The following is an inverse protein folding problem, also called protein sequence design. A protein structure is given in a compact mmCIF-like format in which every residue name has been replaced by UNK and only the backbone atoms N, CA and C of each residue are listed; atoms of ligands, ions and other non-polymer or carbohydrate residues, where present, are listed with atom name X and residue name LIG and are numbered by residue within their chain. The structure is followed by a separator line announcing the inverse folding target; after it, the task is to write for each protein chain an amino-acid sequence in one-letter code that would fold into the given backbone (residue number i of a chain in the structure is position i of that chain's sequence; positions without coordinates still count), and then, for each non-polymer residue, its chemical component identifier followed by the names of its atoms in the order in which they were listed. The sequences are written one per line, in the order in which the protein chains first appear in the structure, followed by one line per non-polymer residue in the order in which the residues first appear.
data_IF_100660622092
#
_entry.id   IF_100660622092
#
_cell.length_a   1.000
_cell.length_b   1.000
_cell.length_c   1.000
_cell.angle_alpha   90.00
_cell.angle_beta   90.00
_cell.angle_gamma   90.00
#
_symmetry.space_group_name_H-M   'P 1'
#
loop_
_entity.id
_entity.type
_entity.pdbx_description
1 polymer ?
#
# COMPACT_ATOMS: atom_id res chain seq x y z
N UNK A 1 5.56 -12.38 12.27
CA UNK A 1 5.30 -12.80 11.02
C UNK A 1 4.25 -13.76 11.17
N UNK A 2 4.55 -15.08 11.89
CA UNK A 2 3.90 -16.59 11.49
C UNK A 2 2.39 -16.16 12.17
N UNK A 3 2.37 -15.65 13.27
CA UNK A 3 0.68 -15.29 13.37
C UNK A 3 -0.09 -14.48 12.64
N UNK A 4 0.62 -13.49 11.64
CA UNK A 4 -0.46 -12.92 11.06
C UNK A 4 -0.28 -13.73 9.78
N UNK A 5 0.49 -14.43 9.17
CA UNK A 5 -0.07 -15.21 8.23
C UNK A 5 -0.94 -16.63 8.57
N UNK A 6 -1.10 -17.34 9.43
CA UNK A 6 -1.96 -17.74 10.12
C UNK A 6 -3.46 -17.68 10.60
N UNK A 7 -3.55 -16.01 10.42
CA UNK A 7 -4.66 -15.08 10.52
C UNK A 7 -5.45 -14.97 9.45
N UNK A 8 -4.42 -14.88 8.66
CA UNK A 8 -4.62 -13.82 7.27
C UNK A 8 -4.95 -14.92 6.19
N UNK A 9 -4.49 -16.11 6.41
CA UNK A 9 -4.81 -16.80 5.08
C UNK A 9 -5.35 -18.15 5.49
N UNK A 10 -5.53 -18.42 6.98
CA UNK A 10 -6.41 -19.30 7.77
C UNK A 10 -7.81 -19.24 8.40
N UNK A 11 -8.23 -17.67 8.61
CA UNK A 11 -9.04 -17.99 9.20
C UNK A 11 -9.97 -16.20 8.34
N UNK A 12 -9.31 -15.11 7.78
CA UNK A 12 -9.56 -13.96 6.78
C UNK A 12 -9.87 -14.83 5.37
N UNK A 13 -9.27 -15.48 5.35
CA UNK A 13 -9.70 -16.19 3.99
C UNK A 13 -9.33 -15.56 2.54
N UNK A 14 -7.77 -14.20 3.39
CA UNK A 14 -7.27 -13.68 1.76
C UNK A 14 -6.14 -14.86 1.21
N UNK A 15 -6.32 -14.27 -0.24
CA UNK A 15 -5.60 -14.98 -1.34
C UNK A 15 -3.83 -14.25 -0.86
N UNK A 16 -2.75 -15.14 -1.14
CA UNK A 16 -1.57 -14.59 -1.39
C UNK A 16 -0.95 -13.53 -2.34
N UNK A 17 -0.79 -12.82 -1.62
CA UNK A 17 -0.28 -11.18 -2.99
C UNK A 17 1.20 -11.45 -3.78
N UNK A 18 1.71 -10.14 -4.08
CA UNK A 18 2.94 -10.53 -4.91
C UNK A 18 3.53 -9.17 -4.25
N UNK A 19 4.67 -9.04 -4.43
CA UNK A 19 5.89 -8.12 -4.18
C UNK A 19 7.10 -8.25 -3.63
N UNK A 20 7.95 -7.41 -3.56
CA UNK A 20 9.53 -7.23 -3.87
C UNK A 20 10.02 -7.93 -2.80
N UNK A 21 9.68 -7.60 -1.80
CA UNK A 21 10.19 -7.93 0.08
C UNK A 21 9.34 -9.37 0.13
N UNK A 22 10.33 -10.60 0.00
CA UNK A 22 9.85 -12.16 0.94
C UNK A 22 9.57 -11.81 2.20
N UNK A 23 10.39 -10.90 3.02
CA UNK A 23 9.74 -10.64 4.44
C UNK A 23 8.78 -10.34 4.97
N UNK A 24 7.74 -9.45 4.09
CA UNK A 24 6.35 -8.48 4.10
C UNK A 24 5.58 -9.87 3.37
N UNK A 25 4.47 -9.30 4.01
CA UNK A 25 3.10 -10.21 4.29
C UNK A 25 2.42 -9.24 3.28
N UNK A 26 1.80 -9.95 1.91
CA UNK A 26 0.87 -9.27 1.06
C UNK A 26 -0.41 -9.90 0.80
N UNK A 27 -1.65 -9.17 1.32
CA UNK A 27 -2.87 -9.93 1.41
C UNK A 27 -3.37 -9.23 0.61
N UNK A 28 -4.49 -10.02 -0.46
CA UNK A 28 -4.90 -9.79 -1.11
C UNK A 28 -6.36 -10.13 -1.83
N UNK A 29 -7.76 -9.29 -1.82
CA UNK A 29 -8.21 -9.83 -1.86
C UNK A 29 -9.57 -9.23 -3.40
N UNK A 30 -8.22 -8.68 -4.06
CA UNK A 30 -9.21 -8.59 -5.82
C UNK A 30 -7.85 -8.71 -6.94
N UNK A 31 -8.03 -8.40 -8.27
CA UNK A 31 -7.13 -8.08 -8.74
C UNK A 31 -5.72 -7.87 -8.46
N UNK A 32 -5.88 -6.29 -7.72
CA UNK A 32 -4.18 -6.11 -6.97
C UNK A 32 -3.40 -6.99 -6.53
N UNK A 33 -2.38 -6.47 -6.39
CA UNK A 33 -1.39 -6.77 -5.44
C UNK A 33 -1.37 -7.23 -4.80
N UNK A 34 -1.81 -6.15 -3.63
CA UNK A 34 -2.44 -6.55 -2.58
C UNK A 34 -3.38 -5.76 -2.08
N UNK A 35 -4.01 -5.95 -1.06
CA UNK A 35 -4.97 -4.80 -0.26
C UNK A 35 -4.49 -4.59 1.24
N UNK A 36 -3.92 -5.29 1.61
CA UNK A 36 -2.89 -5.22 2.81
C UNK A 36 -2.00 -5.68 3.20
N UNK A 37 -0.63 -4.93 2.70
CA UNK A 37 0.57 -5.19 3.28
C UNK A 37 1.41 -4.98 4.93
N UNK A 38 1.79 -6.40 5.38
CA UNK A 38 2.10 -6.15 6.30
C UNK A 38 3.91 -5.84 6.91
N UNK A 39 4.05 -5.43 6.86
CA UNK A 39 5.53 -5.13 7.37
C UNK A 39 6.34 -5.54 8.82
N UNK A 40 6.90 -5.75 8.50
CA UNK A 40 7.80 -6.51 10.05
C UNK A 40 8.32 -5.06 10.71
N UNK A 41 7.80 -4.98 11.94
CA UNK A 41 8.31 -3.73 12.93
C UNK A 41 8.08 -4.39 14.47
N UNK A 42 8.53 -3.54 15.43
CA UNK A 42 8.44 -3.60 16.62
C UNK A 42 6.97 -2.94 17.52
N UNK A 43 6.01 -2.24 16.98
CA UNK A 43 4.54 -2.58 17.28
C UNK A 43 3.95 -2.12 16.37
N UNK A 44 2.70 -2.64 16.34
CA UNK A 44 1.41 -2.53 15.50
C UNK A 44 0.86 -1.20 15.14
N UNK A 45 1.07 -1.06 14.12
CA UNK A 45 0.40 0.25 14.05
C UNK A 45 0.48 0.62 12.23
N UNK A 46 -0.18 1.23 11.80
CA UNK A 46 -0.88 1.81 10.74
C UNK A 46 0.61 2.57 10.53
N UNK A 47 1.28 2.57 8.98
CA UNK A 47 2.43 3.64 8.67
C UNK A 47 2.37 4.27 7.15
N UNK A 48 1.52 3.45 6.29
CA UNK A 48 0.52 3.84 5.03
C UNK A 48 -1.08 3.75 5.25
N UNK A 49 -1.51 4.65 4.39
CA UNK A 49 -2.91 4.44 4.09
C UNK A 49 -2.55 4.89 2.83
N UNK A 50 -3.18 4.01 1.60
CA UNK A 50 -2.94 4.08 0.00
C UNK A 50 -4.27 4.83 0.07
N UNK A 51 -4.38 5.70 -1.43
CA UNK A 51 -5.99 6.42 -1.87
C UNK A 51 -5.42 6.16 -3.13
N UNK A 52 -6.60 5.46 -3.82
CA UNK A 52 -7.02 4.99 -5.78
C UNK A 52 -7.46 6.28 -6.00
N UNK A 53 -7.01 6.87 -7.12
CA UNK A 53 -7.79 7.85 -7.92
C UNK A 53 -7.66 7.59 -9.44
N UNK A 54 -8.81 8.42 -9.69
CA UNK A 54 -9.90 7.48 -10.82
C UNK A 54 -8.59 7.21 -12.72
N UNK A 55 -7.55 8.47 -12.34
CA UNK A 55 -7.04 8.58 -13.28
C UNK A 55 -5.61 9.36 -13.19
N UNK A 56 -4.53 9.79 -13.75
CA UNK A 56 -3.88 10.68 -13.83
C UNK A 56 -4.01 12.35 -13.59
N UNK A 57 -5.24 12.47 -14.48
CA UNK A 57 -6.02 13.92 -14.34
C UNK A 57 -6.52 14.05 -12.66
N UNK A 58 -7.14 12.67 -11.66
CA UNK A 58 -7.46 13.38 -10.61
C UNK A 58 -6.41 13.25 -9.68
N UNK A 59 -5.61 12.38 -10.20
CA UNK A 59 -3.99 12.58 -9.49
C UNK A 59 -3.39 14.12 -9.37
N UNK A 60 -3.22 14.66 -10.26
CA UNK A 60 -2.81 16.13 -10.68
C UNK A 60 -3.71 16.78 -9.79
N UNK A 61 -5.12 16.77 -9.76
CA UNK A 61 -5.73 17.78 -9.22
C UNK A 61 -6.02 17.39 -7.59
N UNK A 62 -5.46 16.38 -6.97
CA UNK A 62 -5.19 15.84 -5.74
C UNK A 62 -3.91 17.11 -5.53
N UNK A 63 -3.15 17.31 -6.24
CA UNK A 63 -1.74 17.52 -6.08
C UNK A 63 -1.87 19.23 -5.73
N UNK A 64 -2.60 19.55 -7.10
CA UNK A 64 -2.45 21.32 -6.96
C UNK A 64 -3.70 21.35 -5.64
N UNK A 65 -4.64 20.57 -5.27
CA UNK A 65 -5.64 21.08 -4.35
C UNK A 65 -4.81 21.02 -2.57
N UNK A 66 -3.30 20.21 -2.51
CA UNK A 66 -2.38 19.96 -1.50
C UNK A 66 -1.48 21.96 -1.36
N UNK A 67 -1.10 21.78 -2.93
CA UNK A 67 -0.17 22.86 -3.29
C UNK A 67 -1.13 24.48 -2.78
N UNK A 68 -2.54 24.42 -3.07
CA UNK A 68 -3.22 25.28 -2.77
C UNK A 68 -3.64 25.85 -1.21
N UNK A 69 -3.61 24.41 -0.71
CA UNK A 69 -3.79 24.28 1.00
C UNK A 69 -2.12 24.51 1.57
N UNK A 70 -1.24 24.81 0.91
CA UNK A 70 0.31 24.73 1.46
C UNK A 70 0.55 23.37 1.93
N UNK A 71 0.20 21.91 1.98
CA UNK A 71 0.16 20.85 2.53
C UNK A 71 1.17 20.52 1.82
N UNK A 72 2.85 20.16 2.11
CA UNK A 72 4.00 19.23 1.23
C UNK A 72 3.44 18.23 1.21
N UNK A 73 3.44 17.42 -0.33
CA UNK A 73 3.74 16.30 -0.56
C UNK A 73 5.22 16.03 -1.40
N UNK A 74 5.45 14.58 -1.51
CA UNK A 74 6.42 14.35 -2.33
C UNK A 74 6.27 13.39 -3.84
N UNK A 75 6.51 13.88 -4.94
CA UNK A 75 6.67 12.10 -5.48
C UNK A 75 7.81 11.07 -4.84
N UNK A 76 7.29 9.69 -5.14
CA UNK A 76 7.86 8.68 -4.76
C UNK A 76 8.74 8.57 -6.01
N UNK A 77 10.03 7.55 -5.95
CA UNK A 77 10.66 7.30 -6.71
C UNK A 77 10.24 6.20 -7.18
N UNK A 78 10.14 5.45 -8.06
CA UNK A 78 10.05 4.03 -8.15
C UNK A 78 10.07 2.89 -7.89
N UNK A 79 11.30 2.92 -7.14
CA UNK A 79 11.88 1.88 -5.76
C UNK A 79 10.85 2.41 -4.49
N UNK A 80 10.22 3.25 -4.50
CA UNK A 80 9.39 3.74 -3.14
C UNK A 80 8.15 3.71 -3.62
N UNK A 81 7.57 3.22 -5.23
CA UNK A 81 6.26 3.20 -5.15
C UNK A 81 6.22 1.55 -5.40
N UNK A 82 7.06 1.07 -6.03
CA UNK A 82 6.88 -0.33 -6.00
C UNK A 82 6.82 -1.01 -4.68
N UNK A 83 7.65 -1.10 -3.80
CA UNK A 83 7.47 -1.17 -2.91
C UNK A 83 6.13 -1.16 -1.62
N UNK A 84 5.18 0.02 -2.19
CA UNK A 84 4.25 0.12 -2.04
C UNK A 84 3.39 -0.48 -3.17
N UNK A 85 3.78 -1.15 -4.25
CA UNK A 85 2.73 -1.45 -5.39
C UNK A 85 1.83 -0.20 -5.76
N UNK A 86 1.78 0.99 -5.60
CA UNK A 86 1.56 1.76 -6.21
C UNK A 86 1.96 2.60 -7.85
N UNK A 87 1.04 3.20 -8.24
CA UNK A 87 1.55 3.77 -9.77
C UNK A 87 0.63 5.29 -9.71
N UNK A 88 1.32 5.72 -10.72
CA UNK A 88 1.05 7.09 -11.19
C UNK A 88 -0.15 6.92 -12.49
#
# INVERSE_FOLDING_TARGET
MPRWRRFAFGVLGFAEGSGPDTDVLYLRMDERAARIIVVPGDVDKIVTVGWEVRDHAALQRVKSALDGAGIPFKQLSLEEADARRVEE
#
